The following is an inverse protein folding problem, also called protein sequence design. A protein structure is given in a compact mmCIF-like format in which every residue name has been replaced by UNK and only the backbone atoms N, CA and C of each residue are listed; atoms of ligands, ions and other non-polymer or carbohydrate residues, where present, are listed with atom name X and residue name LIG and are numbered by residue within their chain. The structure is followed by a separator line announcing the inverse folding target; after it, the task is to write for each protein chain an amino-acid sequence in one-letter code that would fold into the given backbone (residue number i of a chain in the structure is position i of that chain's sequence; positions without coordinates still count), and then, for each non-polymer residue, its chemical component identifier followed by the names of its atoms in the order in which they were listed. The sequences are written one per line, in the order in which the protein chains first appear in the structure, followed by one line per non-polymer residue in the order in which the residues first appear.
data_IF_800706429043
#
_entry.id   IF_800706429043
#
_cell.length_a   1.000
_cell.length_b   1.000
_cell.length_c   1.000
_cell.angle_alpha   90.00
_cell.angle_beta   90.00
_cell.angle_gamma   90.00
#
_symmetry.space_group_name_H-M   'P 1'
#
loop_
_entity.id
_entity.type
_entity.pdbx_description
1 polymer ?
#
# COMPACT_ATOMS: atom_id res chain seq x y z
N UNK A 1 33.97 -12.24 2.97
CA UNK A 1 34.18 -12.92 4.48
C UNK A 1 32.38 -12.44 5.04
N UNK A 2 32.00 -13.18 5.58
CA UNK A 2 30.40 -12.89 6.66
C UNK A 2 30.67 -11.41 7.45
N UNK A 3 30.03 -10.47 7.22
CA UNK A 3 29.68 -9.39 7.72
C UNK A 3 29.03 -9.97 9.19
N UNK A 4 30.61 -8.74 10.29
CA UNK A 4 30.43 -8.57 11.67
C UNK A 4 29.33 -8.74 12.05
N UNK A 5 28.51 -9.14 12.27
CA UNK A 5 27.01 -8.74 12.85
C UNK A 5 26.87 -8.48 14.40
N UNK A 6 27.57 -8.80 14.94
CA UNK A 6 28.20 -8.67 16.59
C UNK A 6 28.32 -6.95 16.46
N UNK A 7 29.04 -6.23 15.84
CA UNK A 7 29.49 -4.58 15.94
C UNK A 7 28.75 -4.19 15.43
N UNK A 8 27.51 -4.86 14.64
CA UNK A 8 26.19 -3.93 14.31
C UNK A 8 25.19 -3.97 15.52
N UNK A 9 25.35 -5.13 15.94
CA UNK A 9 24.39 -5.28 16.85
C UNK A 9 24.32 -4.26 18.19
N UNK A 10 25.90 -4.66 18.67
CA UNK A 10 25.99 -3.95 19.72
C UNK A 10 26.10 -2.67 19.51
N UNK A 11 26.35 -1.96 18.64
CA UNK A 11 26.36 -0.32 18.06
C UNK A 11 25.03 -0.08 18.19
N UNK A 12 24.31 -0.52 17.77
CA UNK A 12 22.78 -0.60 17.79
C UNK A 12 21.90 -0.67 19.50
N UNK A 13 22.36 -1.60 19.87
CA UNK A 13 22.30 -1.75 21.74
C UNK A 13 22.75 -0.67 22.65
N UNK A 14 23.97 -0.03 21.75
CA UNK A 14 24.60 1.37 22.58
C UNK A 14 24.24 2.34 22.62
N UNK A 15 23.50 2.61 21.22
CA UNK A 15 22.82 4.02 20.91
C UNK A 15 21.34 3.58 20.80
N UNK A 16 20.69 2.97 21.07
CA UNK A 16 19.04 3.28 21.66
C UNK A 16 18.55 4.66 21.66
N UNK A 17 17.48 4.49 20.88
CA UNK A 17 17.08 6.28 21.03
C UNK A 17 15.13 5.79 20.33
N UNK A 18 14.97 6.85 21.08
CA UNK A 18 13.63 6.91 20.99
C UNK A 18 13.08 7.73 20.07
N UNK A 19 13.89 8.50 19.61
CA UNK A 19 13.90 9.62 18.47
C UNK A 19 13.12 8.93 16.80
N UNK A 20 12.59 9.67 16.61
CA UNK A 20 11.93 9.19 15.52
C UNK A 20 12.24 9.97 14.29
N UNK A 21 12.91 9.93 13.06
CA UNK A 21 13.57 10.11 12.27
C UNK A 21 12.66 11.05 11.25
N UNK A 22 13.11 11.99 10.50
CA UNK A 22 12.21 12.92 9.95
C UNK A 22 12.42 12.08 8.18
N UNK A 23 13.53 11.85 7.93
CA UNK A 23 13.77 11.03 6.83
C UNK A 23 13.64 9.77 7.12
N UNK A 24 13.11 9.08 5.94
CA UNK A 24 12.92 7.69 5.53
C UNK A 24 13.79 6.89 4.43
N UNK A 25 13.79 5.88 4.69
CA UNK A 25 15.08 4.96 4.18
C UNK A 25 14.20 4.76 2.89
N UNK A 26 15.05 4.89 1.74
CA UNK A 26 14.38 4.87 0.00
C UNK A 26 15.43 3.25 -0.36
N UNK A 27 16.53 3.02 0.25
CA UNK A 27 17.35 2.00 -0.44
C UNK A 27 18.28 1.91 -0.13
N UNK A 28 19.27 0.89 -0.32
CA UNK A 28 20.48 0.50 -0.20
C UNK A 28 20.83 -0.69 -0.33
N UNK A 29 22.41 -0.14 -0.48
CA UNK A 29 23.26 -1.23 -0.99
C UNK A 29 24.73 -2.01 -0.90
N UNK A 30 25.42 -2.69 -0.76
CA UNK A 30 26.54 -3.34 -0.19
C UNK A 30 27.38 -2.61 -1.75
N UNK A 31 28.66 -2.23 -1.26
CA UNK A 31 29.34 -1.58 -1.91
C UNK A 31 31.01 -2.65 -1.68
N UNK A 32 31.13 -3.04 -0.97
CA UNK A 32 32.11 -4.02 0.03
C UNK A 32 32.38 -4.91 0.77
N UNK A 33 32.95 -5.28 1.69
CA UNK A 33 33.20 -7.22 2.23
C UNK A 33 32.32 -6.14 3.18
N UNK A 34 32.34 -4.79 4.43
CA UNK A 34 31.77 -4.22 5.33
C UNK A 34 31.46 -2.88 5.06
N UNK A 35 31.50 -2.89 3.58
CA UNK A 35 30.81 -1.26 3.62
C UNK A 35 29.91 -1.38 2.85
N UNK A 36 28.98 -0.50 3.20
CA UNK A 36 27.05 -0.03 2.64
C UNK A 36 26.78 1.09 1.95
N UNK A 37 26.45 1.89 0.91
CA UNK A 37 25.42 2.68 0.71
C UNK A 37 24.13 2.98 0.84
N UNK A 38 23.62 3.65 1.67
CA UNK A 38 22.32 3.77 2.18
C UNK A 38 21.93 5.18 1.02
N UNK A 39 20.36 5.63 0.96
CA UNK A 39 19.97 6.51 0.44
C UNK A 39 18.64 7.17 1.65
N UNK A 40 18.17 7.76 2.05
CA UNK A 40 17.23 8.27 2.38
C UNK A 40 16.79 9.34 1.93
N UNK A 41 15.32 10.14 2.48
CA UNK A 41 15.09 11.03 1.96
C UNK A 41 14.11 11.38 2.75
N UNK A 42 13.38 13.28 2.96
CA UNK A 42 12.26 13.42 3.26
C UNK A 42 11.20 14.64 1.92
N UNK A 43 10.22 14.77 2.75
CA UNK A 43 9.73 16.15 2.31
C UNK A 43 9.57 17.16 2.87
N UNK A 44 10.18 18.41 2.57
CA UNK A 44 9.86 19.98 3.31
C UNK A 44 8.53 20.29 3.22
N UNK A 45 8.16 21.37 3.55
CA UNK A 45 6.97 21.45 4.05
C UNK A 45 6.23 22.01 2.76
N UNK A 46 6.70 22.19 1.74
CA UNK A 46 6.18 22.47 0.46
C UNK A 46 6.11 21.30 -0.36
N UNK A 47 5.76 19.94 -0.01
CA UNK A 47 6.42 18.44 -0.26
C UNK A 47 8.08 18.65 -1.30
N UNK A 48 8.64 19.67 -1.34
CA UNK A 48 10.29 19.12 -2.01
C UNK A 48 10.73 18.67 -1.60
N UNK A 49 11.33 17.40 -2.12
CA UNK A 49 12.23 16.14 -1.98
C UNK A 49 13.60 16.67 -1.30
N UNK A 50 14.07 16.37 -0.09
CA UNK A 50 15.64 16.52 0.30
C UNK A 50 16.26 15.21 0.13
N UNK A 51 16.45 14.79 -0.37
CA UNK A 51 17.96 13.15 -0.38
C UNK A 51 19.18 13.60 0.36
N UNK A 52 19.06 12.48 0.86
CA UNK A 52 20.72 12.38 1.81
C UNK A 52 21.20 10.68 1.43
N UNK A 53 22.14 10.91 1.28
CA UNK A 53 23.37 9.77 0.98
C UNK A 53 24.14 9.06 1.86
N UNK A 54 24.30 8.18 2.92
CA UNK A 54 25.12 7.51 3.87
C UNK A 54 25.88 6.22 3.58
N UNK A 55 27.61 6.27 3.88
CA UNK A 55 28.16 5.36 3.50
C UNK A 55 28.46 4.54 5.20
N UNK A 56 28.62 3.99 5.07
CA UNK A 56 28.73 3.04 5.81
C UNK A 56 29.25 2.31 5.95
N UNK A 57 30.33 2.17 6.72
CA UNK A 57 31.25 0.66 7.09
C UNK A 57 31.50 0.09 8.85
N UNK A 58 31.28 -1.15 8.71
CA UNK A 58 31.16 -2.06 9.63
C UNK A 58 32.38 -2.94 10.00
N UNK A 59 33.48 -2.62 10.05
CA UNK A 59 34.61 -3.65 10.19
C UNK A 59 34.94 -4.20 11.64
N UNK A 60 35.69 -3.05 12.29
CA UNK A 60 35.40 -3.02 13.35
C UNK A 60 34.80 -2.41 14.68
N UNK A 61 33.94 -0.95 13.43
CA UNK A 61 33.64 -0.19 14.63
C UNK A 61 32.50 0.40 13.62
N UNK A 62 31.28 1.14 13.66
CA UNK A 62 30.30 1.40 13.13
C UNK A 62 30.86 3.20 12.52
N UNK A 63 31.42 2.75 11.54
CA UNK A 63 31.40 4.10 10.63
C UNK A 63 30.37 4.88 10.16
N UNK A 64 30.22 6.28 9.70
CA UNK A 64 28.92 6.69 8.97
C UNK A 64 29.64 7.90 7.93
N UNK A 65 29.48 8.61 7.18
CA UNK A 65 29.98 9.52 6.46
C UNK A 65 28.41 9.78 5.39
N UNK A 66 27.77 11.22 5.86
CA UNK A 66 26.69 11.55 5.29
C UNK A 66 27.31 12.60 4.16
N UNK A 67 26.38 12.64 3.05
CA UNK A 67 26.64 13.94 2.23
C UNK A 67 26.34 15.22 2.87
N UNK A 68 25.24 14.95 3.49
CA UNK A 68 24.83 16.55 4.41
C UNK A 68 25.00 16.61 5.86
N UNK A 69 24.76 18.44 6.21
CA UNK A 69 25.02 18.62 7.36
C UNK A 69 23.24 18.48 8.43
N UNK A 70 23.48 17.07 9.36
CA UNK A 70 22.12 16.84 10.01
C UNK A 70 23.01 16.75 11.30
N UNK A 71 22.09 17.23 12.52
CA UNK A 71 22.02 17.16 13.53
C UNK A 71 22.44 15.47 14.23
N UNK A 72 22.39 15.75 15.09
CA UNK A 72 23.82 14.02 15.99
C UNK A 72 22.08 13.09 15.98
N UNK A 73 20.96 13.50 16.59
CA UNK A 73 20.04 12.74 16.78
C UNK A 73 19.42 12.01 15.31
N UNK A 74 19.27 12.82 14.88
CA UNK A 74 19.22 12.67 13.18
C UNK A 74 19.52 11.41 12.40
N UNK A 75 21.39 11.95 12.35
CA UNK A 75 22.26 11.23 11.95
C UNK A 75 22.14 10.05 13.20
N UNK A 76 21.99 9.97 14.48
CA UNK A 76 22.12 8.78 14.94
C UNK A 76 20.65 7.89 14.45
N UNK A 77 19.26 8.22 14.30
CA UNK A 77 18.28 7.44 13.94
C UNK A 77 18.44 6.67 12.42
N UNK A 78 19.20 7.86 11.19
CA UNK A 78 19.00 6.62 10.02
C UNK A 78 20.63 6.08 10.33
N UNK A 79 21.24 6.27 11.36
CA UNK A 79 22.69 4.64 11.12
C UNK A 79 22.10 3.81 12.07
N UNK A 80 21.25 3.84 13.05
CA UNK A 80 20.55 2.82 13.06
C UNK A 80 19.44 2.19 12.29
N UNK A 81 19.36 3.23 11.90
CA UNK A 81 17.77 2.23 10.83
C UNK A 81 18.55 1.75 9.55
N UNK A 82 19.49 2.06 8.93
CA UNK A 82 20.50 1.43 8.29
C UNK A 82 20.77 0.41 8.44
N UNK A 83 21.12 0.13 9.69
CA UNK A 83 22.30 -0.93 10.25
C UNK A 83 21.13 -1.97 10.59
N UNK A 84 19.70 -1.90 10.91
CA UNK A 84 18.80 -2.62 10.78
C UNK A 84 18.19 -3.22 9.42
N UNK A 85 18.18 -2.69 8.21
CA UNK A 85 18.31 -2.76 7.05
C UNK A 85 19.38 -3.58 6.61
N UNK A 86 20.63 -3.25 7.14
CA UNK A 86 22.02 -4.06 7.11
C UNK A 86 21.74 -5.65 7.39
N UNK A 87 21.06 -5.40 8.92
CA UNK A 87 20.80 -7.05 9.62
C UNK A 87 19.99 -7.82 9.03
N UNK A 88 18.92 -7.28 8.62
CA UNK A 88 17.91 -8.01 7.85
C UNK A 88 18.35 -8.46 6.50
N UNK A 89 19.10 -8.16 5.75
CA UNK A 89 19.47 -8.30 4.40
C UNK A 89 20.72 -9.22 4.68
N UNK A 90 21.53 -9.26 5.48
CA UNK A 90 23.01 -10.37 6.11
C UNK A 90 22.37 -11.64 6.66
N UNK A 91 20.84 -11.59 6.98
CA UNK A 91 20.08 -12.48 7.52
C UNK A 91 19.74 -13.72 6.57
N UNK A 92 19.93 -13.11 5.33
CA UNK A 92 19.65 -14.17 4.16
C UNK A 92 20.92 -14.78 3.18
N UNK A 93 21.02 -15.94 3.10
CA UNK A 93 22.17 -16.55 2.00
C UNK A 93 22.02 -15.67 0.80
N UNK A 94 23.40 -15.45 0.58
CA UNK A 94 23.59 -14.27 -1.06
C UNK A 94 24.27 -15.21 -1.98
N UNK A 95 23.54 -15.22 -3.23
CA UNK A 95 24.58 -15.83 -4.14
C UNK A 95 25.22 -15.14 -5.40
N UNK A 96 24.46 -13.86 -5.47
CA UNK A 96 24.98 -13.08 -6.29
C UNK A 96 25.73 -12.03 -5.64
N UNK A 97 27.18 -11.54 -6.10
CA UNK A 97 28.09 -11.20 -5.38
C UNK A 97 27.42 -9.08 -5.87
N UNK A 98 28.12 -8.51 -5.07
CA UNK A 98 27.73 -7.50 -4.95
C UNK A 98 28.51 -6.15 -5.77
N UNK A 99 29.31 -6.80 -6.34
CA UNK A 99 30.31 -6.08 -7.47
C UNK A 99 29.59 -6.65 -8.76
N UNK A 100 28.95 -7.20 -8.89
CA UNK A 100 28.14 -8.24 -10.17
C UNK A 100 26.64 -7.89 -10.45
N UNK A 101 26.20 -6.65 -9.57
CA UNK A 101 25.31 -5.85 -9.79
C UNK A 101 24.87 -5.83 -11.06
N UNK A 102 25.63 -4.66 -11.66
CA UNK A 102 26.04 -3.86 -13.29
C UNK A 102 25.81 -4.65 -13.92
N UNK A 103 26.72 -5.71 -14.11
CA UNK A 103 26.95 -6.58 -14.83
C UNK A 103 25.71 -7.34 -15.15
N UNK A 104 25.08 -7.69 -13.88
CA UNK A 104 23.58 -8.41 -14.09
C UNK A 104 22.44 -8.05 -14.60
N UNK A 105 22.22 -6.45 -14.47
CA UNK A 105 21.35 -5.80 -14.77
C UNK A 105 21.67 -5.59 -16.58
N UNK A 106 22.68 -5.18 -16.70
CA UNK A 106 23.39 -4.95 -18.09
C UNK A 106 23.09 -6.38 -19.18
N UNK A 107 22.88 -7.53 -18.51
CA UNK A 107 23.04 -8.54 -19.49
C UNK A 107 24.38 -9.18 -19.80
N UNK A 108 25.25 -8.09 -19.92
CA UNK A 108 26.33 -8.73 -20.00
C UNK A 108 27.32 -9.77 -19.81
N UNK A 109 26.56 -10.72 -18.88
CA UNK A 109 26.32 -12.12 -18.07
C UNK A 109 25.53 -12.64 -18.60
N UNK A 110 25.62 -13.91 -19.10
CA UNK A 110 24.35 -15.18 -18.88
C UNK A 110 24.53 -16.00 -17.34
N UNK A 111 23.65 -15.20 -16.17
CA UNK A 111 23.65 -15.86 -15.74
C UNK A 111 22.50 -16.72 -15.33
N UNK A 112 23.26 -18.15 -15.97
CA UNK A 112 22.18 -19.34 -15.33
C UNK A 112 21.96 -19.72 -14.40
N UNK A 113 22.96 -18.82 -13.44
CA UNK A 113 22.83 -19.47 -11.60
C UNK A 113 21.39 -18.66 -11.06
N UNK A 114 20.92 -19.62 -10.36
CA UNK A 114 19.60 -19.30 -9.16
C UNK A 114 20.01 -18.46 -8.38
N UNK A 115 19.61 -16.94 -8.27
CA UNK A 115 19.93 -16.18 -7.36
C UNK A 115 19.01 -16.75 -5.86
N UNK A 116 19.64 -16.40 -4.67
CA UNK A 116 18.75 -16.40 -3.55
C UNK A 116 18.04 -15.50 -3.83
N UNK A 117 16.41 -15.47 -2.52
CA UNK A 117 15.69 -14.72 -3.04
C UNK A 117 15.93 -13.14 -2.09
N UNK A 118 17.04 -13.06 -1.65
CA UNK A 118 17.76 -11.71 -1.57
C UNK A 118 17.92 -10.92 -2.18
N UNK A 119 18.91 -11.42 -3.27
CA UNK A 119 19.77 -10.74 -3.99
C UNK A 119 18.95 -10.22 -5.20
N UNK A 120 17.74 -10.99 -5.78
CA UNK A 120 16.43 -10.20 -6.69
C UNK A 120 16.43 -8.84 -5.77
N UNK A 121 16.40 -8.38 -4.38
CA UNK A 121 15.83 -7.16 -3.61
C UNK A 121 16.76 -6.47 -4.02
N UNK A 122 18.12 -7.08 -3.65
CA UNK A 122 19.52 -6.26 -4.04
C UNK A 122 20.18 -5.78 -4.49
N UNK A 123 19.57 -6.09 -5.98
CA UNK A 123 19.02 -6.37 -7.18
C UNK A 123 18.40 -4.75 -7.72
N UNK A 124 17.35 -5.18 -6.91
CA UNK A 124 16.66 -3.78 -6.92
C UNK A 124 16.90 -2.35 -6.28
N UNK A 125 17.15 -2.71 -5.27
CA UNK A 125 18.27 -1.47 -4.14
C UNK A 125 19.06 -0.61 -5.43
N UNK A 126 20.04 -1.76 -5.54
CA UNK A 126 20.83 -1.05 -6.23
C UNK A 126 20.57 -0.27 -7.46
N UNK A 127 19.63 -0.88 -8.39
CA UNK A 127 18.68 0.03 -9.28
C UNK A 127 17.84 1.50 -8.74
N UNK A 128 17.42 1.23 -7.54
CA UNK A 128 17.15 2.60 -6.99
C UNK A 128 18.25 3.26 -6.84
N UNK A 129 18.96 3.36 -6.02
CA UNK A 129 19.93 3.51 -5.58
C UNK A 129 20.71 4.74 -6.87
N UNK A 130 21.04 3.93 -8.12
CA UNK A 130 21.38 4.88 -9.02
C UNK A 130 20.68 5.01 -10.23
N UNK A 131 19.69 4.73 -10.13
CA UNK A 131 18.66 4.94 -11.48
C UNK A 131 17.46 6.13 -10.69
N UNK A 132 17.33 6.24 -9.36
CA UNK A 132 16.26 6.82 -8.86
C UNK A 132 14.68 5.83 -8.71
N UNK A 133 14.10 6.39 -8.24
CA UNK A 133 12.82 5.55 -7.92
C UNK A 133 11.96 6.26 -9.31
N UNK A 134 11.38 5.08 -10.26
CA UNK A 134 10.52 5.58 -11.30
C UNK A 134 10.11 4.60 -12.18
N UNK A 135 8.79 4.84 -12.47
CA UNK A 135 8.36 4.02 -13.52
C UNK A 135 9.51 2.55 -14.21
N UNK A 136 10.33 3.59 -15.06
CA UNK A 136 11.29 3.25 -15.79
C UNK A 136 11.90 2.10 -14.90
N UNK A 137 12.65 2.57 -13.77
CA UNK A 137 13.32 2.00 -12.84
C UNK A 137 12.86 0.33 -12.58
N UNK A 138 11.20 0.85 -11.68
CA UNK A 138 10.66 -0.67 -11.90
C UNK A 138 10.36 -1.51 -13.07
N UNK A 139 9.80 -0.62 -14.19
CA UNK A 139 9.76 -1.96 -15.43
C UNK A 139 10.75 -2.78 -15.79
N UNK A 140 12.15 -1.79 -15.86
CA UNK A 140 13.52 -2.34 -15.85
C UNK A 140 13.68 -3.48 -15.00
N UNK A 141 13.81 -3.52 -13.68
CA UNK A 141 13.41 -4.51 -12.67
C UNK A 141 12.74 -5.85 -13.26
N UNK A 142 11.16 -5.30 -13.32
CA UNK A 142 10.62 -6.47 -13.58
C UNK A 142 10.75 -7.60 -14.50
N UNK A 143 11.69 -6.83 -15.75
CA UNK A 143 12.10 -7.65 -16.96
C UNK A 143 12.78 -9.09 -16.04
N UNK A 144 13.70 -8.63 -15.11
CA UNK A 144 14.40 -9.22 -14.87
C UNK A 144 13.72 -10.50 -13.83
N UNK A 145 12.87 -10.16 -12.97
CA UNK A 145 11.88 -10.24 -11.73
C UNK A 145 11.15 -11.26 -11.92
N UNK A 146 10.46 -11.22 -13.52
CA UNK A 146 9.34 -11.91 -13.96
C UNK A 146 9.31 -13.41 -14.54
N UNK A 147 10.66 -13.25 -15.13
CA UNK A 147 11.28 -14.59 -15.63
C UNK A 147 11.84 -15.68 -14.75
N UNK A 148 12.34 -14.70 -13.71
CA UNK A 148 13.07 -16.06 -12.58
C UNK A 148 12.03 -16.25 -11.89
N UNK A 149 10.71 -15.73 -11.42
CA UNK A 149 9.84 -16.21 -10.71
C UNK A 149 8.98 -17.50 -11.75
N UNK A 150 8.84 -16.93 -13.01
CA UNK A 150 8.48 -18.13 -13.87
C UNK A 150 9.52 -19.88 -13.96
N UNK A 151 10.84 -19.04 -13.67
CA UNK A 151 11.93 -20.35 -13.60
C UNK A 151 11.40 -21.17 -12.53
N UNK A 152 11.05 -20.14 -11.28
CA UNK A 152 11.00 -21.07 -9.92
C UNK A 152 9.63 -21.54 -9.97
N UNK A 153 8.61 -21.44 -10.39
CA UNK A 153 7.24 -21.88 -10.45
C UNK A 153 7.74 -23.28 -11.17
N UNK A 154 8.29 -23.36 -12.82
CA UNK A 154 8.76 -24.34 -13.33
C UNK A 154 9.40 -25.42 -13.08
N UNK A 155 10.15 -24.80 -11.91
CA UNK A 155 11.22 -26.25 -11.35
C UNK A 155 10.20 -26.53 -9.93
N UNK A 156 8.81 -26.04 -9.68
CA UNK A 156 8.64 -26.07 -8.30
C UNK A 156 8.72 -25.94 -7.68
N UNK A 157 10.04 -24.77 -7.36
CA UNK A 157 10.79 -24.01 -6.10
C UNK A 157 9.70 -22.97 -5.59
N UNK A 158 8.22 -23.76 -5.25
CA UNK A 158 7.42 -22.93 -4.45
C UNK A 158 7.84 -21.95 -3.24
N UNK A 159 8.82 -22.41 -2.32
CA UNK A 159 9.00 -21.47 -0.88
C UNK A 159 10.30 -20.63 -1.43
N UNK A 160 11.04 -21.11 -2.81
CA UNK A 160 11.55 -19.74 -2.74
C UNK A 160 11.24 -18.92 -4.06
N UNK A 161 9.91 -18.88 -4.52
CA UNK A 161 9.36 -18.15 -5.01
C UNK A 161 8.72 -17.14 -4.21
N UNK A 162 7.39 -17.53 -2.68
CA UNK A 162 7.06 -16.59 -1.86
C UNK A 162 7.93 -16.22 -1.50
N UNK A 163 9.46 -16.75 -1.24
CA UNK A 163 10.15 -16.28 -0.36
C UNK A 163 10.70 -14.50 -0.74
N UNK A 164 10.89 -14.92 -2.21
CA UNK A 164 10.97 -13.84 -3.36
C UNK A 164 10.36 -12.63 -3.22
N UNK A 165 8.86 -13.42 -3.14
CA UNK A 165 8.01 -12.14 -3.30
C UNK A 165 7.61 -11.58 -2.19
N UNK A 166 7.86 -12.30 -1.31
CA UNK A 166 7.68 -11.44 0.92
C UNK A 166 8.68 -10.19 0.42
N UNK A 167 9.95 -10.90 0.20
CA UNK A 167 11.15 -10.16 0.31
C UNK A 167 10.64 -8.51 -0.45
N UNK A 168 9.94 -8.63 -2.24
CA UNK A 168 9.82 -7.38 -2.90
C UNK A 168 8.61 -7.23 -2.28
N UNK A 169 7.57 -7.65 -1.38
CA UNK A 169 6.41 -6.99 -0.78
C UNK A 169 7.47 -6.47 0.15
N UNK A 170 8.18 -6.54 1.25
CA UNK A 170 8.70 -5.72 2.26
C UNK A 170 9.43 -4.55 2.11
N UNK A 171 9.98 -4.38 0.46
CA UNK A 171 10.66 -3.65 -0.20
C UNK A 171 10.01 -2.28 -0.48
N UNK A 172 9.02 -2.73 -1.05
CA UNK A 172 7.97 -1.65 -1.73
C UNK A 172 7.59 -0.66 -0.55
N UNK A 173 7.63 0.72 -1.15
CA UNK A 173 6.99 1.46 0.02
C UNK A 173 5.91 2.38 -0.18
N UNK A 174 4.71 1.60 0.84
CA UNK A 174 3.48 1.77 0.60
C UNK A 174 3.35 3.47 1.16
N UNK A 175 3.44 3.24 2.26
CA UNK A 175 2.60 4.73 3.24
C UNK A 175 3.28 5.37 3.98
N UNK A 176 4.24 5.80 3.21
CA UNK A 176 5.13 7.23 4.00
C UNK A 176 4.49 8.47 4.18
N UNK A 177 4.15 9.23 5.13
CA UNK A 177 2.74 10.05 5.23
C UNK A 177 3.99 11.76 5.36
N UNK A 178 3.90 12.61 4.79
CA UNK A 178 4.55 14.05 5.31
C UNK A 178 3.37 14.94 5.53
N UNK A 179 3.39 15.39 6.61
CA UNK A 179 2.32 16.66 6.75
C UNK A 179 3.25 17.85 7.00
N UNK A 180 2.09 18.35 6.03
CA UNK A 180 2.04 20.28 5.59
C UNK A 180 1.10 20.91 7.22
N UNK A 181 1.14 21.98 7.02
CA UNK A 181 -0.08 23.01 7.62
C UNK A 181 -1.34 22.72 6.99
N UNK A 182 -1.08 22.14 5.77
CA UNK A 182 -2.60 22.17 5.18
C UNK A 182 -3.29 20.67 4.30
N UNK A 183 -2.22 20.49 4.37
CA UNK A 183 -2.32 18.87 3.53
C UNK A 183 -1.33 17.63 4.37
N UNK A 184 -1.45 16.42 3.46
CA UNK A 184 -0.53 15.33 3.59
C UNK A 184 0.26 15.04 2.43
N UNK A 185 0.95 14.04 2.21
CA UNK A 185 1.56 13.84 1.07
C UNK A 185 1.84 12.03 1.24
N UNK A 186 1.12 11.10 0.58
CA UNK A 186 1.56 9.99 0.89
C UNK A 186 2.67 9.65 -0.07
N UNK A 187 3.88 8.87 0.45
CA UNK A 187 4.79 8.12 -0.77
C UNK A 187 3.90 7.06 -1.74
N UNK A 188 4.51 7.01 -2.89
CA UNK A 188 3.18 6.51 -4.01
C UNK A 188 4.22 5.48 -4.38
N UNK A 189 5.38 5.01 -4.23
CA UNK A 189 6.31 4.25 -5.06
C UNK A 189 5.61 2.78 -5.71
N UNK A 190 4.67 2.39 -4.72
CA UNK A 190 4.05 0.99 -4.72
C UNK A 190 3.35 1.47 -6.00
N UNK A 191 2.46 2.49 -6.40
CA UNK A 191 1.76 2.59 -7.65
C UNK A 191 3.01 2.01 -9.03
N UNK A 192 3.70 2.15 -9.10
CA UNK A 192 4.81 1.45 -10.07
C UNK A 192 4.62 0.20 -9.99
N UNK A 193 4.68 -0.39 -9.17
CA UNK A 193 4.25 -1.99 -8.26
C UNK A 193 3.00 -2.74 -8.82
N UNK A 194 2.13 -1.96 -9.03
CA UNK A 194 0.73 -1.90 -9.12
C UNK A 194 0.31 -3.38 -9.85
N UNK A 195 0.84 -2.71 -11.88
CA UNK A 195 0.54 -3.58 -12.48
C UNK A 195 1.32 -5.23 -12.46
N UNK A 196 2.58 -5.69 -11.90
CA UNK A 196 3.42 -6.42 -11.76
C UNK A 196 3.10 -7.27 -10.87
N UNK A 197 2.55 -6.56 -9.80
CA UNK A 197 2.27 -7.38 -8.56
C UNK A 197 0.82 -8.50 -8.51
N UNK A 198 -0.03 -7.17 -9.52
CA UNK A 198 -1.10 -7.77 -9.87
C UNK A 198 -1.17 -9.24 -10.75
N UNK A 199 -0.30 -9.17 -11.61
CA UNK A 199 -0.10 -10.55 -12.38
C UNK A 199 0.27 -11.43 -11.67
N UNK A 200 1.69 -11.49 -10.84
CA UNK A 200 1.86 -12.65 -10.11
C UNK A 200 1.05 -12.97 -9.18
N UNK A 201 0.21 -12.18 -8.40
CA UNK A 201 -0.86 -12.46 -7.42
C UNK A 201 -1.86 -13.10 -8.33
N UNK A 202 -2.51 -12.67 -9.38
CA UNK A 202 -3.06 -13.61 -9.87
C UNK A 202 -2.83 -14.98 -10.44
N UNK A 203 -1.10 -15.14 -10.48
CA UNK A 203 -0.77 -16.79 -11.01
C UNK A 203 -0.41 -17.25 -9.51
N UNK A 204 -0.63 -16.91 -8.75
CA UNK A 204 -0.47 -17.38 -7.18
C UNK A 204 -1.80 -18.19 -6.91
N UNK A 205 -2.80 -17.14 -7.08
CA UNK A 205 -4.83 -17.59 -7.01
C UNK A 205 -4.75 -18.56 -7.58
N UNK A 206 -4.38 -18.28 -8.71
CA UNK A 206 -4.55 -19.41 -9.99
C UNK A 206 -3.99 -20.99 -9.66
N UNK A 207 -2.52 -21.19 -8.89
CA UNK A 207 -2.14 -22.01 -8.06
C UNK A 207 -2.32 -22.32 -6.64
N UNK A 208 -3.03 -21.48 -6.06
CA UNK A 208 -3.09 -21.80 -4.56
C UNK A 208 -3.07 -22.93 -3.96
N UNK A 209 -3.26 -23.87 -4.37
CA UNK A 209 -3.24 -25.44 -4.10
C UNK A 209 -1.54 -25.93 -3.79
N UNK A 210 -1.21 -25.49 -4.66
CA UNK A 210 0.39 -25.87 -4.51
C UNK A 210 1.10 -25.30 -3.99
N UNK A 211 0.87 -23.86 -3.91
CA UNK A 211 1.45 -22.96 -3.58
C UNK A 211 1.64 -23.26 -1.76
N UNK A 212 -0.05 -23.66 -1.04
CA UNK A 212 -0.12 -23.48 0.00
C UNK A 212 0.19 -24.75 0.54
N UNK A 213 -0.06 -25.99 -0.47
CA UNK A 213 0.86 -26.94 -0.23
C UNK A 213 2.54 -27.13 0.31
N UNK A 214 2.89 -26.75 -0.72
CA UNK A 214 4.56 -26.73 -0.50
C UNK A 214 5.60 -25.63 0.03
N UNK A 215 4.32 -24.35 0.14
CA UNK A 215 5.09 -23.32 0.72
C UNK A 215 3.77 -23.04 1.65
N UNK A 216 3.35 -23.20 3.02
CA UNK A 216 2.10 -22.48 3.65
C UNK A 216 2.62 -21.32 4.03
N UNK A 217 3.72 -21.57 4.97
CA UNK A 217 3.66 -20.33 6.17
C UNK A 217 4.65 -18.80 5.12
N UNK A 218 4.84 -19.16 4.09
CA UNK A 218 5.53 -18.47 3.25
C UNK A 218 3.90 -17.41 2.56
N UNK A 219 3.05 -17.72 2.11
CA UNK A 219 1.72 -17.86 1.55
C UNK A 219 0.95 -17.02 2.28
N UNK A 220 1.05 -17.52 3.72
CA UNK A 220 0.09 -16.86 4.65
C UNK A 220 1.12 -15.60 5.49
N UNK A 221 2.37 -15.55 5.23
CA UNK A 221 2.98 -14.23 5.18
C UNK A 221 2.34 -13.11 4.11
N UNK A 222 2.34 -13.80 2.99
CA UNK A 222 1.98 -12.89 1.75
C UNK A 222 0.39 -12.35 2.15
N UNK A 223 -0.65 -13.28 2.34
CA UNK A 223 -1.52 -12.70 2.81
C UNK A 223 -2.20 -11.83 3.57
N UNK A 224 -1.57 -12.29 4.76
CA UNK A 224 -1.46 -11.16 6.14
C UNK A 224 -0.82 -10.22 5.51
N UNK A 225 0.56 -9.82 4.61
CA UNK A 225 1.13 -8.54 4.60
C UNK A 225 -0.11 -8.04 3.50
N UNK A 226 -0.57 -8.71 2.67
CA UNK A 226 -1.14 -7.69 1.55
C UNK A 226 -2.67 -7.38 2.79
N UNK A 227 -3.09 -7.85 3.68
CA UNK A 227 -3.98 -7.68 4.30
C UNK A 227 -3.67 -6.09 5.06
N UNK A 228 -2.29 -6.02 5.19
CA UNK A 228 -1.60 -5.06 6.32
C UNK A 228 -1.81 -3.79 5.22
N UNK A 229 -1.34 -4.03 3.78
CA UNK A 229 -1.76 -2.59 2.97
C UNK A 229 -2.61 -2.36 2.34
N UNK A 230 -3.83 -2.15 3.03
CA UNK A 230 -5.06 -1.88 2.68
C UNK A 230 -5.45 -0.92 1.11
N UNK A 231 -4.74 -0.05 1.28
CA UNK A 231 -4.79 0.99 -0.32
C UNK A 231 -4.25 0.24 -1.10
N UNK A 232 -2.98 -0.26 -0.93
CA UNK A 232 -2.59 -0.91 -2.05
C UNK A 232 -3.22 -2.23 -2.47
N UNK A 233 -3.73 -2.73 -1.73
CA UNK A 233 -4.55 -3.84 -1.80
C UNK A 233 -5.76 -3.97 -2.55
N UNK A 234 -6.51 -3.22 -2.38
CA UNK A 234 -7.63 -2.56 -2.86
C UNK A 234 -7.61 -2.21 -3.92
N UNK A 235 -6.65 -1.51 -4.68
CA UNK A 235 -5.71 -1.46 -6.45
C UNK A 235 -6.03 -2.90 -7.00
N UNK A 236 -5.60 -4.28 -6.02
CA UNK A 236 -5.43 -5.08 -6.84
C UNK A 236 -6.53 -6.44 -6.56
N UNK A 237 -7.51 -5.46 -5.90
CA UNK A 237 -8.39 -6.52 -4.83
C UNK A 237 -9.10 -7.56 -6.09
N UNK A 238 -9.35 -6.77 -7.42
CA UNK A 238 -9.97 -7.92 -8.69
C UNK A 238 -9.56 -9.24 -8.77
N UNK A 239 -8.06 -9.35 -8.38
CA UNK A 239 -7.38 -10.49 -8.51
C UNK A 239 -6.95 -11.19 -7.38
N UNK A 240 -6.89 -10.31 -6.22
CA UNK A 240 -6.60 -10.75 -5.22
C UNK A 240 -8.10 -11.52 -4.47
N UNK A 241 -9.22 -10.54 -4.64
CA UNK A 241 -10.80 -11.35 -4.11
C UNK A 241 -10.57 -12.63 -4.71
N UNK A 242 -10.19 -12.68 -5.97
CA UNK A 242 -10.02 -14.29 -6.42
C UNK A 242 -9.52 -15.41 -5.63
N UNK A 243 -8.90 -15.27 -4.38
CA UNK A 243 -8.82 -16.16 -3.03
C UNK A 243 -10.01 -16.41 -2.68
N UNK A 244 -10.48 -15.62 -2.20
CA UNK A 244 -11.91 -15.96 -1.85
C UNK A 244 -12.85 -16.87 -2.49
N UNK A 245 -12.43 -16.90 -3.75
CA UNK A 245 -13.59 -17.75 -4.74
C UNK A 245 -13.00 -18.95 -5.21
N UNK A 246 -11.78 -18.94 -4.54
CA UNK A 246 -10.88 -20.26 -5.16
C UNK A 246 -11.27 -21.57 -4.80
N UNK A 247 -11.42 -22.39 -5.87
CA UNK A 247 -11.34 -23.80 -5.75
C UNK A 247 -11.26 -24.52 -4.21
N UNK A 248 -10.28 -23.82 -4.11
CA UNK A 248 -9.57 -24.92 -2.82
C UNK A 248 -9.90 -24.63 -1.65
N UNK A 249 -11.58 -24.66 -1.15
CA UNK A 249 -12.11 -24.22 0.35
C UNK A 249 -11.34 -24.76 1.07
N UNK A 250 -10.40 -25.60 1.42
CA UNK A 250 -9.89 -26.21 2.85
C UNK A 250 -8.92 -25.12 2.74
N UNK A 251 -7.99 -24.45 1.84
CA UNK A 251 -6.83 -23.03 1.81
C UNK A 251 -7.94 -22.24 2.31
N UNK A 252 -8.80 -21.62 2.03
CA UNK A 252 -9.57 -20.41 2.53
C UNK A 252 -10.09 -20.64 3.60
N UNK A 253 -10.67 -21.10 4.13
CA UNK A 253 -11.07 -21.50 5.32
C UNK A 253 -9.73 -21.91 6.65
N UNK A 254 -8.65 -22.61 6.22
CA UNK A 254 -7.55 -22.00 7.49
C UNK A 254 -6.69 -20.92 7.00
N UNK A 255 -6.88 -20.39 5.79
CA UNK A 255 -6.16 -18.69 5.97
C UNK A 255 -7.19 -17.89 7.06
N UNK A 256 -8.45 -18.16 6.60
CA UNK A 256 -9.36 -16.74 7.39
C UNK A 256 -8.97 -17.38 9.38
N UNK A 257 -9.01 -18.63 9.16
CA UNK A 257 -9.04 -19.18 11.04
C UNK A 257 -7.65 -18.74 11.21
N UNK A 258 -6.49 -18.18 10.28
CA UNK A 258 -5.47 -17.84 10.66
C UNK A 258 -5.17 -16.20 10.76
N UNK A 259 -6.09 -15.94 9.75
CA UNK A 259 -6.20 -14.14 9.70
C UNK A 259 -7.31 -13.60 10.79
N UNK A 260 -7.95 -14.30 11.05
CA UNK A 260 -9.15 -13.87 12.46
C UNK A 260 -7.90 -13.71 13.87
N UNK A 261 -6.76 -15.02 13.74
CA UNK A 261 -6.32 -14.61 15.54
C UNK A 261 -5.24 -13.00 15.20
N UNK A 262 -5.69 -12.73 13.70
CA UNK A 262 -4.62 -11.23 14.11
C UNK A 262 -5.13 -9.91 13.29
N UNK A 263 -6.15 -10.35 12.92
CA UNK A 263 -7.43 -8.89 12.10
C UNK A 263 -8.58 -8.83 12.83
N UNK A 264 -8.96 -7.40 12.79
CA UNK A 264 -10.47 -7.72 13.41
C UNK A 264 -11.39 -7.28 12.22
N UNK A 265 -12.85 -8.21 12.12
CA UNK A 265 -13.66 -8.20 11.07
C UNK A 265 -14.15 -6.63 11.04
N UNK A 266 -14.71 -6.26 10.16
CA UNK A 266 -15.81 -5.02 10.52
C UNK A 266 -17.64 -6.05 10.64
N UNK A 267 -18.13 -5.10 11.39
CA UNK A 267 -19.05 -5.60 11.94
C UNK A 267 -20.46 -3.96 11.55
N UNK A 268 -21.19 -4.79 10.60
CA UNK A 268 -22.12 -3.85 10.41
C UNK A 268 -23.30 -3.01 11.66
N UNK A 269 -23.43 -3.71 12.71
CA UNK A 269 -23.79 -3.28 13.68
C UNK A 269 -23.13 -2.35 14.92
N UNK A 270 -21.59 -2.42 14.37
CA UNK A 270 -20.35 -1.71 14.80
C UNK A 270 -19.94 -0.58 13.95
N UNK A 271 -20.67 0.00 12.87
CA UNK A 271 -19.98 0.56 12.08
C UNK A 271 -19.17 1.63 12.43
N UNK A 272 -18.78 2.07 13.76
CA UNK A 272 -17.95 3.04 14.26
C UNK A 272 -16.79 2.47 14.74
N UNK A 273 -16.17 1.14 14.50
CA UNK A 273 -14.97 0.37 14.80
C UNK A 273 -13.82 0.83 14.10
N UNK A 274 -12.77 1.69 14.00
CA UNK A 274 -11.65 2.09 13.53
C UNK A 274 -10.91 0.66 13.25
N UNK A 275 -10.81 0.18 14.49
CA UNK A 275 -9.44 -0.96 14.82
C UNK A 275 -9.83 -2.79 13.86
N UNK A 276 -10.62 -2.15 12.44
CA UNK A 276 -10.66 -2.93 11.96
C UNK A 276 -10.23 -2.92 10.50
N UNK A 277 -10.11 -4.39 9.68
CA UNK A 277 -9.66 -4.58 8.69
C UNK A 277 -10.30 -4.39 7.85
N UNK A 278 -10.36 -3.72 6.71
CA UNK A 278 -11.38 -4.20 5.64
C UNK A 278 -10.73 -5.01 4.15
N UNK A 279 -9.74 -5.20 3.93
CA UNK A 279 -8.60 -6.15 2.99
C UNK A 279 -9.88 -7.52 3.90
N UNK A 280 -9.57 -8.00 4.83
CA UNK A 280 -9.57 -9.01 5.58
C UNK A 280 -11.13 -9.12 5.56
N UNK A 281 -12.11 -8.36 6.03
CA UNK A 281 -13.52 -8.17 5.95
C UNK A 281 -14.13 -8.39 4.39
N UNK A 282 -13.60 -8.03 3.47
CA UNK A 282 -13.90 -8.24 2.16
C UNK A 282 -13.61 -9.56 1.65
N UNK A 283 -12.42 -10.07 1.68
CA UNK A 283 -12.44 -11.38 1.44
C UNK A 283 -13.13 -12.43 2.57
N UNK A 284 -13.07 -12.16 3.58
CA UNK A 284 -14.02 -12.66 4.49
C UNK A 284 -15.52 -12.75 4.36
N UNK A 285 -16.19 -12.02 4.11
CA UNK A 285 -17.77 -11.88 3.61
C UNK A 285 -18.32 -11.93 2.12
N UNK A 286 -16.82 -11.92 1.20
CA UNK A 286 -17.20 -12.82 0.29
C UNK A 286 -17.53 -14.40 0.09
N UNK A 287 -16.18 -14.73 0.43
CA UNK A 287 -16.48 -16.15 1.05
C UNK A 287 -17.44 -16.82 1.72
N UNK A 288 -18.21 -16.16 2.92
CA UNK A 288 -18.85 -16.40 3.19
C UNK A 288 -20.57 -16.31 2.77
N UNK A 289 -20.79 -15.07 2.03
CA UNK A 289 -21.30 -14.62 1.07
C UNK A 289 -22.12 -14.27 2.04
N UNK A 290 -21.76 -12.98 2.89
CA UNK A 290 -22.29 -11.98 3.49
C UNK A 290 -22.93 -11.06 3.06
N UNK A 291 -23.86 -10.63 2.52
CA UNK A 291 -23.95 -9.60 1.45
C UNK A 291 -23.98 -8.09 2.07
N UNK A 292 -24.58 -8.03 3.63
CA UNK A 292 -25.04 -7.53 3.94
C UNK A 292 -23.33 -6.35 4.82
N UNK A 293 -22.56 -7.39 5.52
CA UNK A 293 -21.53 -7.13 5.87
C UNK A 293 -20.49 -6.62 4.75
N UNK A 294 -20.76 -7.28 3.67
CA UNK A 294 -19.64 -7.13 2.53
C UNK A 294 -20.02 -5.62 1.90
N UNK A 295 -21.60 -5.16 1.95
CA UNK A 295 -21.52 -3.97 1.50
C UNK A 295 -21.15 -3.24 2.53
N UNK A 296 -21.56 -2.83 4.02
CA UNK A 296 -20.72 -1.84 4.45
C UNK A 296 -19.15 -1.73 4.90
N UNK A 297 -18.54 -2.91 4.24
CA UNK A 297 -16.96 -2.81 3.66
C UNK A 297 -16.71 -1.94 2.89
N UNK A 298 -17.34 -2.20 1.31
CA UNK A 298 -17.26 -1.38 0.43
C UNK A 298 -17.29 0.29 0.90
N UNK A 299 -19.01 0.36 1.82
CA UNK A 299 -19.11 1.98 2.01
C UNK A 299 -17.96 2.50 2.82
N UNK A 300 -17.56 1.74 3.61
CA UNK A 300 -16.25 2.13 4.45
C UNK A 300 -14.38 2.51 3.44
N UNK A 301 -14.75 1.67 2.65
CA UNK A 301 -13.69 2.19 1.86
C UNK A 301 -14.10 3.66 0.99
N UNK A 302 -15.10 3.36 0.53
CA UNK A 302 -15.51 4.85 -0.16
C UNK A 302 -15.42 6.16 0.73
N UNK A 303 -15.64 5.66 2.21
CA UNK A 303 -15.24 6.98 3.35
C UNK A 303 -14.00 7.17 3.51
N UNK A 304 -12.97 6.37 3.46
CA UNK A 304 -11.50 6.24 3.27
C UNK A 304 -11.09 7.03 1.76
N UNK A 305 -11.57 6.80 0.71
CA UNK A 305 -11.32 7.46 -0.27
C UNK A 305 -11.71 8.97 -0.32
N UNK A 306 -12.95 8.77 0.33
CA UNK A 306 -13.46 10.61 0.34
C UNK A 306 -12.16 11.14 1.09
N UNK A 307 -11.89 10.91 2.39
CA UNK A 307 -11.03 11.36 3.43
C UNK A 307 -9.74 11.41 2.73
N UNK A 308 -9.33 10.68 2.18
CA UNK A 308 -8.07 10.86 1.40
C UNK A 308 -7.83 12.03 0.71
N UNK A 309 -8.88 11.77 -0.79
CA UNK A 309 -9.27 12.94 -0.94
C UNK A 309 -9.59 14.19 -0.79
N UNK A 310 -9.83 14.82 0.50
CA UNK A 310 -9.89 15.45 1.20
C UNK A 310 -8.75 16.33 1.81
N UNK A 311 -7.31 15.31 2.32
CA UNK A 311 -6.42 15.67 2.94
C UNK A 311 -5.36 15.28 2.09
N UNK A 312 -5.06 14.35 1.37
CA UNK A 312 -3.59 14.24 0.37
C UNK A 312 -3.93 15.18 -0.74
N UNK A 313 -2.40 15.58 -0.74
CA UNK A 313 -2.18 16.34 -2.00
C UNK A 313 -2.35 15.87 -3.33
N UNK A 314 -1.97 14.43 -3.26
CA UNK A 314 -1.61 13.28 -4.18
C UNK A 314 -2.49 12.38 -4.47
N UNK A 315 -4.21 12.95 -4.18
CA UNK A 315 -5.28 11.75 -4.01
C UNK A 315 -5.52 11.10 -5.19
N UNK A 316 -4.81 11.31 -6.72
CA UNK A 316 -5.14 11.07 -7.67
C UNK A 316 -5.56 9.72 -8.07
N UNK A 317 -4.79 8.60 -7.34
CA UNK A 317 -4.69 7.30 -6.88
C UNK A 317 -5.93 6.79 -6.49
N UNK A 318 -6.01 7.24 -5.12
CA UNK A 318 -7.62 7.15 -4.44
C UNK A 318 -9.06 7.48 -5.37
N UNK A 319 -8.72 8.41 -6.32
CA UNK A 319 -9.90 8.89 -7.09
C UNK A 319 -10.16 7.58 -8.05
N UNK A 320 -8.34 7.02 -8.84
CA UNK A 320 -9.10 6.04 -9.26
C UNK A 320 -8.86 4.43 -8.92
N UNK A 321 -8.37 4.51 -7.63
CA UNK A 321 -9.55 3.11 -6.76
C UNK A 321 -10.85 3.11 -7.10
N UNK A 322 -10.86 4.26 -6.62
CA UNK A 322 -12.94 4.64 -6.23
C UNK A 322 -13.74 4.56 -7.42
N UNK A 323 -12.96 4.59 -8.79
CA UNK A 323 -13.60 4.54 -10.31
C UNK A 323 -13.33 3.26 -10.16
N UNK A 324 -12.77 2.53 -9.92
CA UNK A 324 -12.49 1.15 -10.42
C UNK A 324 -13.04 0.16 -9.47
N UNK A 325 -13.33 0.75 -8.47
CA UNK A 325 -14.88 -0.08 -7.72
C UNK A 325 -16.26 -0.01 -7.80
N UNK A 326 -16.26 1.20 -8.50
CA UNK A 326 -17.76 1.61 -8.63
C UNK A 326 -17.85 0.74 -10.18
N UNK A 327 -16.80 0.49 -11.07
CA UNK A 327 -17.17 -0.56 -12.14
C UNK A 327 -17.91 -1.97 -11.66
N UNK A 328 -16.96 -2.63 -10.73
CA UNK A 328 -17.70 -4.05 -9.73
C UNK A 328 -19.02 -3.67 -8.88
N UNK A 329 -18.71 -3.03 -8.01
CA UNK A 329 -19.69 -2.86 -7.21
C UNK A 329 -20.67 -2.17 -7.31
N UNK A 330 -21.18 -1.31 -8.29
CA UNK A 330 -22.25 -0.12 -9.08
C UNK A 330 -21.77 1.43 -8.19
N UNK A 331 -22.72 2.18 -9.04
CA UNK A 331 -23.09 3.27 -8.19
C UNK A 331 -24.35 3.97 -7.35
N UNK A 332 -24.71 2.41 -7.01
CA UNK A 332 -25.40 2.17 -5.66
C UNK A 332 -24.73 2.41 -4.57
N UNK A 333 -23.91 1.89 -4.28
CA UNK A 333 -22.73 2.53 -2.69
C UNK A 333 -22.68 3.44 -2.62
N UNK A 334 -22.32 4.66 -3.67
CA UNK A 334 -22.44 6.25 -3.59
C UNK A 334 -23.55 6.70 -2.66
N UNK A 335 -25.03 6.28 -3.73
CA UNK A 335 -26.18 6.53 -3.07
C UNK A 335 -26.29 6.59 -0.92
N UNK A 336 -26.17 4.81 -1.40
CA UNK A 336 -26.05 4.38 0.44
C UNK A 336 -24.83 4.91 1.10
N UNK A 337 -23.64 5.49 1.30
CA UNK A 337 -22.82 6.17 1.44
C UNK A 337 -23.37 8.13 1.60
N UNK A 338 -23.95 8.16 1.00
CA UNK A 338 -24.42 9.64 0.74
C UNK A 338 -25.68 9.44 1.98
N UNK A 339 -26.69 8.75 1.70
CA UNK A 339 -27.70 8.20 2.40
C UNK A 339 -27.66 8.28 4.11
N UNK A 340 -26.49 7.42 4.50
CA UNK A 340 -26.17 7.41 5.83
C UNK A 340 -24.76 8.68 6.93
N UNK A 341 -24.15 9.26 5.34
CA UNK A 341 -23.08 9.84 6.54
C UNK A 341 -23.92 12.00 5.47
N UNK A 342 -24.73 11.79 4.90
CA UNK A 342 -25.26 13.16 4.27
C UNK A 342 -24.19 13.81 3.88
N UNK A 343 -22.84 13.54 3.47
CA UNK A 343 -21.38 14.33 3.09
C UNK A 343 -21.86 14.00 1.38
N UNK A 344 -22.18 15.64 0.84
CA UNK A 344 -22.44 16.15 -0.22
C UNK A 344 -20.68 15.59 -1.09
N UNK A 345 -19.70 15.98 -0.12
CA UNK A 345 -18.33 16.19 -1.30
C UNK A 345 -18.24 14.58 -1.71
N UNK A 346 -19.01 13.27 -1.39
CA UNK A 346 -18.75 12.40 -2.38
C UNK A 346 -19.09 12.62 -4.03
N UNK A 347 -20.13 13.45 -3.91
CA UNK A 347 -20.57 13.91 -4.99
C UNK A 347 -19.67 14.88 -5.95
N UNK A 348 -18.42 15.07 -5.04
CA UNK A 348 -17.62 16.01 -5.83
C UNK A 348 -16.52 14.96 -6.29
N UNK A 349 -16.37 13.98 -5.24
CA UNK A 349 -15.37 13.23 -6.05
C UNK A 349 -15.55 12.63 -6.89
N UNK A 350 -17.03 11.83 -7.21
CA UNK A 350 -17.46 11.08 -8.70
C UNK A 350 -18.90 12.06 -8.52
N UNK A 351 -18.70 12.83 -9.57
CA UNK A 351 -19.98 13.70 -9.93
C UNK A 351 -21.00 12.82 -10.83
N UNK A 352 -21.89 13.80 -10.27
CA UNK A 352 -23.71 13.16 -10.42
C UNK A 352 -23.63 12.76 -12.08
N UNK A 353 -22.50 14.04 -12.81
CA UNK A 353 -22.88 13.47 -14.47
C UNK A 353 -22.11 12.35 -14.95
N UNK A 354 -21.56 11.52 -14.03
CA UNK A 354 -20.64 10.11 -14.12
C UNK A 354 -21.57 8.81 -13.92
N UNK A 355 -23.03 9.47 -13.43
CA UNK A 355 -24.18 8.57 -12.87
C UNK A 355 -24.61 7.99 -14.19
N UNK A 356 -25.30 6.34 -14.52
CA UNK A 356 -26.15 6.11 -14.94
C UNK A 356 -27.23 6.78 -15.14
N UNK A 357 -27.92 7.74 -16.58
CA UNK A 357 -29.20 8.17 -16.80
C UNK A 357 -30.35 7.92 -16.03
N UNK A 358 -30.76 6.65 -15.38
CA UNK A 358 -31.63 6.18 -14.77
C UNK A 358 -31.43 6.09 -13.14
N UNK A 359 -30.27 6.17 -13.04
CA UNK A 359 -30.37 6.47 -11.38
C UNK A 359 -29.83 7.99 -10.78
N UNK A 360 -29.91 8.82 -11.85
CA UNK A 360 -30.05 10.41 -11.75
C UNK A 360 -31.22 10.93 -11.09
N UNK A 361 -32.19 10.18 -11.31
CA UNK A 361 -34.07 10.47 -10.50
C UNK A 361 -33.45 10.09 -8.80
N UNK A 362 -33.09 9.11 -8.70
CA UNK A 362 -32.80 8.45 -7.69
C UNK A 362 -32.08 9.39 -6.71
N UNK A 363 -30.85 9.84 -7.36
CA UNK A 363 -30.13 10.39 -6.66
C UNK A 363 -30.77 11.79 -6.01
N UNK A 364 -31.31 12.52 -7.65
CA UNK A 364 -32.61 13.43 -7.03
C UNK A 364 -32.76 13.19 -5.77
N UNK A 365 -33.85 12.45 -5.74
CA UNK A 365 -34.67 12.22 -4.76
C UNK A 365 -33.84 12.31 -3.19
N UNK A 366 -33.20 11.41 -3.27
CA UNK A 366 -32.22 11.88 -1.72
C UNK A 366 -31.39 13.10 -1.50
N UNK A 367 -31.29 13.59 -2.63
CA UNK A 367 -30.63 14.99 -2.32
C UNK A 367 -32.05 15.98 -1.68
N UNK A 368 -33.08 15.59 -2.41
CA UNK A 368 -34.32 16.88 -2.08
C UNK A 368 -34.35 16.06 -0.23
N UNK A 369 -34.35 14.63 0.14
CA UNK A 369 -34.90 14.26 0.77
C UNK A 369 -33.72 14.77 2.13
N UNK A 370 -32.62 14.74 1.63
CA UNK A 370 -31.23 15.88 2.71
C UNK A 370 -32.14 17.13 2.85
N UNK A 371 -32.30 17.45 2.34
CA UNK A 371 -32.52 18.85 1.82
C UNK A 371 -34.11 18.90 3.51
N UNK A 372 -34.72 18.24 3.27
CA UNK A 372 -35.65 18.54 4.26
C UNK A 372 -35.25 17.53 5.65
N UNK A 373 -34.36 16.68 5.71
CA UNK A 373 -34.05 16.50 6.86
C UNK A 373 -33.10 17.42 7.71
N UNK A 374 -32.76 18.47 6.97
CA UNK A 374 -31.93 20.08 7.50
C UNK A 374 -32.04 20.47 8.03
N UNK A 375 -33.66 21.03 6.92
CA UNK A 375 -34.54 21.84 7.45
C UNK A 375 -35.35 21.51 8.42
N UNK A 376 -35.93 20.07 8.91
CA UNK A 376 -36.04 20.02 10.40
C UNK A 376 -35.08 20.59 11.21
N UNK A 377 -34.02 20.29 11.14
CA UNK A 377 -32.84 20.29 12.07
C UNK A 377 -32.63 21.81 12.30
N UNK A 378 -33.27 22.84 11.49
CA UNK A 378 -32.84 24.45 11.29
C UNK A 378 -33.87 25.08 12.71
N UNK A 379 -34.61 24.34 13.75
CA UNK A 379 -35.35 24.86 14.94
C UNK A 379 -34.03 24.76 15.88
N UNK A 380 -33.44 23.90 15.82
CA UNK A 380 -32.58 23.10 16.86
C UNK A 380 -31.47 24.34 17.07
N UNK A 381 -31.01 25.13 17.38
CA UNK A 381 -30.22 26.54 17.36
C UNK A 381 -28.75 26.01 17.49
N UNK A 382 -28.04 24.57 18.20
CA UNK A 382 -27.21 23.75 18.24
C UNK A 382 -27.12 23.46 16.60
N UNK A 383 -27.63 23.05 15.81
CA UNK A 383 -27.44 22.33 14.69
C UNK A 383 -27.94 23.73 13.23
N UNK A 384 -28.47 25.14 13.96
CA UNK A 384 -28.52 25.93 12.45
C UNK A 384 -27.98 26.35 11.53
N UNK A 385 -26.95 26.25 12.04
CA UNK A 385 -25.88 26.79 11.06
C UNK A 385 -25.26 25.87 10.16
N UNK A 386 -24.57 24.89 10.57
CA UNK A 386 -24.42 23.66 9.79
C UNK A 386 -25.49 22.78 8.91
N UNK A 387 -26.91 22.54 9.46
CA UNK A 387 -27.68 22.87 8.85
C UNK A 387 -27.99 23.39 7.56
N UNK A 388 -27.88 24.81 7.86
CA UNK A 388 -27.84 25.79 6.69
C UNK A 388 -26.92 25.65 5.34
N UNK A 389 -25.49 25.75 6.07
CA UNK A 389 -24.12 24.65 4.87
C UNK A 389 -24.44 23.81 4.86
N UNK A 390 -25.17 22.98 4.67
CA UNK A 390 -25.88 21.36 4.27
C UNK A 390 -26.50 21.81 3.10
N UNK A 391 -28.09 22.50 3.41
CA UNK A 391 -28.90 22.89 2.47
C UNK A 391 -28.44 23.76 1.40
N UNK A 392 -27.21 24.56 1.52
CA UNK A 392 -26.65 25.41 0.17
C UNK A 392 -25.77 24.27 -0.57
N UNK A 393 -24.99 23.58 -0.24
CA UNK A 393 -24.16 22.72 -0.91
C UNK A 393 -24.81 21.90 -1.43
N UNK A 394 -26.28 21.23 -0.80
CA UNK A 394 -27.21 19.99 -1.87
C UNK A 394 -27.96 20.93 -2.88
N UNK A 395 -28.58 22.36 -2.67
CA UNK A 395 -28.77 22.91 -3.33
C UNK A 395 -28.56 23.73 -4.58
N UNK A 396 -27.16 24.14 -4.57
CA UNK A 396 -26.24 23.69 -5.40
C UNK A 396 -25.82 22.57 -6.59
N UNK A 397 -25.59 21.20 -5.86
CA UNK A 397 -25.72 20.25 -6.78
C UNK A 397 -26.93 19.89 -7.56
N UNK A 398 -28.21 20.39 -6.90
CA UNK A 398 -29.35 20.10 -7.36
C UNK A 398 -29.49 20.90 -8.76
N UNK A 399 -29.19 21.88 -8.58
CA UNK A 399 -29.10 23.11 -9.77
C UNK A 399 -28.31 22.48 -10.68
N UNK A 400 -26.73 22.43 -10.52
CA UNK A 400 -25.61 22.60 -11.12
C UNK A 400 -25.89 21.27 -11.79
N UNK A 401 -26.39 20.30 -11.56
CA UNK A 401 -26.94 18.71 -12.31
C UNK A 401 -28.50 18.60 -13.19
N UNK A 402 -29.77 19.19 -12.05
CA UNK A 402 -31.15 19.13 -12.90
C UNK A 402 -31.73 20.26 -12.79
N UNK A 403 -30.95 21.77 -12.87
CA UNK A 403 -31.91 22.68 -13.19
C UNK A 403 -32.55 23.19 -14.35
N UNK A 404 -31.73 22.38 -15.49
CA UNK A 404 -32.99 22.46 -16.87
C UNK A 404 -34.35 21.91 -16.42
N UNK A 405 -34.62 21.25 -15.65
CA UNK A 405 -35.69 20.46 -15.12
C UNK A 405 -36.51 21.47 -14.49
N UNK A 406 -36.26 22.66 -14.16
CA UNK A 406 -36.58 23.52 -13.44
C UNK A 406 -37.04 24.88 -14.29
N UNK A 407 -36.69 25.13 -15.61
CA UNK A 407 -37.44 25.47 -16.70
C UNK A 407 -38.66 25.54 -17.64
#
# INVERSE_FOLDING_TARGET
MPVNTNVIKKYIEDHESSYEGRYKYLCGYRTGEHEYKCHYYMLDANFRKIDIFVDIACEKEVKAHFTENLNEQEKQHIINDSLRHILHNESYPKLLHYSLYENYIDGEQSFEVFMAPIDYVNVYEYMKYHNGISQKTVDDFYKIFIPALRTLRERRRYDAYLETMNLLLENILYEHEWISPASKYLNTEYQYHLYYVREIIRKVCEHVGEFYKYAKERFLDIVEKLCRNERFTFCIMTDFGALALSESVMVVNDLIVQLKKTFVLYDVNDDHNKDVNLVFSYLYYIFKNDIENYHGVVRNVFRIIMNNMMTLADSNLDLALGNALLRTEGYEVLIDVFHTDFNTFIFTCFPISSFPQEMRPRVKAELIGAIKFFAGRMENEKFRQSSFEQIVNINRLLLDNFGEWYR
#
